data_IF_738788208440
#
_entry.id   IF_738788208440
#
_cell.length_a   1.000
_cell.length_b   1.000
_cell.length_c   1.000
_cell.angle_alpha   90.00
_cell.angle_beta   90.00
_cell.angle_gamma   90.00
#
_symmetry.space_group_name_H-M   'P 1'
#
loop_
_entity.id
_entity.type
_entity.pdbx_description
1 polymer ?
#
# COMPACT_ATOMS: atom_id res chain seq x y z
N UNK A 1 51.66 -50.57 -20.19
CA UNK A 1 50.31 -51.00 -20.05
C UNK A 1 48.73 -50.47 -20.70
N UNK A 2 48.34 -50.81 -21.31
CA UNK A 2 46.85 -49.94 -21.84
C UNK A 2 46.07 -50.43 -21.20
N UNK A 3 45.18 -49.13 -20.44
CA UNK A 3 44.17 -49.66 -19.43
C UNK A 3 43.04 -48.05 -20.06
N UNK A 4 42.32 -48.43 -21.01
CA UNK A 4 41.61 -47.19 -21.73
C UNK A 4 40.23 -47.20 -20.74
N UNK A 5 39.68 -46.19 -20.43
CA UNK A 5 38.50 -45.33 -20.64
C UNK A 5 38.01 -45.49 -18.95
N UNK A 6 37.57 -43.71 -18.63
CA UNK A 6 36.71 -43.58 -17.99
C UNK A 6 36.25 -42.58 -18.30
N UNK A 7 34.75 -42.28 -17.87
CA UNK A 7 33.71 -41.72 -18.77
C UNK A 7 33.35 -40.04 -18.36
N UNK A 8 33.27 -39.11 -19.47
CA UNK A 8 32.97 -37.77 -19.59
C UNK A 8 31.82 -37.62 -18.48
N UNK A 9 32.26 -37.14 -17.27
CA UNK A 9 31.41 -36.43 -16.27
C UNK A 9 30.92 -35.68 -16.65
N UNK A 10 29.14 -36.01 -16.75
CA UNK A 10 27.82 -35.04 -17.27
C UNK A 10 27.71 -33.57 -17.01
N UNK A 11 27.85 -32.77 -17.74
CA UNK A 11 27.59 -31.48 -17.86
C UNK A 11 26.28 -31.18 -16.77
N UNK A 12 26.82 -30.90 -15.70
CA UNK A 12 25.48 -29.80 -14.84
C UNK A 12 25.05 -29.18 -15.37
N UNK A 13 24.12 -29.54 -16.54
CA UNK A 13 23.13 -28.92 -16.41
C UNK A 13 22.61 -27.95 -16.01
N UNK A 14 21.85 -26.68 -16.27
CA UNK A 14 21.59 -25.32 -15.69
C UNK A 14 20.55 -25.84 -14.77
N UNK A 15 20.44 -25.90 -13.31
CA UNK A 15 19.56 -26.22 -12.34
C UNK A 15 18.67 -25.24 -12.33
N UNK A 16 17.79 -25.53 -12.66
CA UNK A 16 16.47 -24.76 -13.19
C UNK A 16 16.36 -23.73 -12.17
N UNK A 17 16.43 -22.45 -12.56
CA UNK A 17 16.42 -21.26 -11.62
C UNK A 17 14.81 -21.16 -11.50
N UNK A 18 14.19 -21.91 -10.42
CA UNK A 18 13.06 -21.94 -9.71
C UNK A 18 13.39 -21.75 -8.28
N UNK A 19 13.14 -20.28 -8.10
CA UNK A 19 13.13 -19.59 -7.26
C UNK A 19 13.83 -18.34 -6.36
N UNK A 20 14.33 -17.24 -7.65
CA UNK A 20 14.56 -16.44 -7.52
C UNK A 20 13.22 -15.67 -7.94
N UNK A 21 12.63 -15.69 -6.94
CA UNK A 21 11.52 -14.59 -6.35
C UNK A 21 12.52 -13.52 -5.71
N UNK A 22 13.02 -12.81 -6.63
CA UNK A 22 13.52 -11.30 -6.13
C UNK A 22 13.17 -10.92 -5.01
N UNK A 23 13.91 -11.24 -3.51
CA UNK A 23 13.48 -10.83 -2.25
C UNK A 23 14.16 -9.59 -2.72
N UNK A 24 13.30 -8.02 -2.42
CA UNK A 24 13.86 -7.14 -2.69
C UNK A 24 14.86 -6.49 -1.42
N UNK A 25 15.96 -6.89 -1.46
CA UNK A 25 17.01 -6.25 -0.38
C UNK A 25 16.23 -5.20 0.66
N UNK A 26 15.61 -3.96 0.16
CA UNK A 26 15.58 -2.97 0.03
C UNK A 26 13.83 -2.60 0.40
N UNK A 27 13.39 -3.68 0.17
CA UNK A 27 11.74 -3.45 0.91
C UNK A 27 12.04 -4.45 2.11
N UNK A 28 12.10 -3.29 3.28
CA UNK A 28 12.06 -3.78 4.44
C UNK A 28 10.68 -4.52 4.66
N UNK A 29 10.81 -5.54 4.84
CA UNK A 29 9.64 -7.02 4.96
C UNK A 29 8.46 -5.56 6.29
N UNK A 30 8.83 -5.62 6.88
CA UNK A 30 8.23 -4.75 8.45
C UNK A 30 7.27 -3.90 7.77
N UNK A 31 8.14 -2.64 7.34
CA UNK A 31 7.38 -1.95 6.45
C UNK A 31 5.99 -1.86 4.96
N UNK A 32 6.59 -3.13 4.95
CA UNK A 32 5.64 -3.61 3.74
C UNK A 32 4.79 -4.18 4.39
N UNK A 33 4.96 -5.38 5.47
CA UNK A 33 4.05 -5.75 6.07
C UNK A 33 3.01 -5.22 6.76
N UNK A 34 4.00 -4.08 7.64
CA UNK A 34 2.89 -3.13 8.45
C UNK A 34 2.00 -1.70 7.67
N UNK A 35 2.32 -1.54 6.67
CA UNK A 35 1.96 -0.91 5.19
C UNK A 35 0.50 -1.48 4.87
N UNK A 36 0.95 -2.85 4.15
CA UNK A 36 -0.15 -3.76 3.52
C UNK A 36 -1.13 -4.11 4.81
N UNK A 37 -0.79 -4.21 6.58
CA UNK A 37 -1.58 -4.22 7.46
C UNK A 37 -2.93 -3.28 7.59
N UNK A 38 -2.39 -1.89 6.99
CA UNK A 38 -3.10 -0.65 7.08
C UNK A 38 -4.05 -0.26 6.39
N UNK A 39 -3.68 -1.15 4.80
CA UNK A 39 -4.52 -0.73 3.62
C UNK A 39 -5.66 -1.09 3.59
N UNK A 40 -6.36 -2.56 4.41
CA UNK A 40 -7.26 -2.84 4.99
C UNK A 40 -8.69 -2.00 5.84
N UNK A 41 -8.07 -1.88 6.84
CA UNK A 41 -8.91 -1.06 7.39
C UNK A 41 -9.12 0.23 7.06
N UNK A 42 -8.11 0.87 6.33
CA UNK A 42 -8.40 2.51 5.12
C UNK A 42 -8.93 2.50 4.58
N UNK A 43 -9.33 1.16 3.80
CA UNK A 43 -10.59 1.15 2.98
C UNK A 43 -11.68 0.47 3.37
N UNK A 44 -11.63 0.12 4.55
CA UNK A 44 -12.97 -0.11 5.49
C UNK A 44 -13.44 1.21 5.51
N UNK A 45 -12.75 1.71 6.72
CA UNK A 45 -13.19 3.14 7.21
C UNK A 45 -13.83 4.11 5.70
N UNK A 46 -12.44 3.63 4.64
CA UNK A 46 -13.80 4.73 3.65
C UNK A 46 -15.49 3.75 2.83
N UNK A 47 -15.21 3.19 2.58
CA UNK A 47 -16.22 2.13 2.56
C UNK A 47 -17.53 2.71 3.75
N UNK A 48 -17.53 2.52 4.86
CA UNK A 48 -18.17 2.64 6.35
C UNK A 48 -18.58 4.25 5.47
N UNK A 49 -17.27 4.83 5.65
CA UNK A 49 -17.84 6.37 5.44
C UNK A 49 -18.65 6.90 3.94
N UNK A 50 -18.81 6.54 3.38
CA UNK A 50 -18.98 6.40 1.81
C UNK A 50 -20.28 5.92 1.55
N UNK A 51 -21.10 4.85 2.82
CA UNK A 51 -22.45 4.29 2.78
C UNK A 51 -22.91 4.70 3.81
N UNK A 52 -22.27 5.53 4.75
CA UNK A 52 -23.45 5.88 6.20
C UNK A 52 -24.41 7.07 5.98
N UNK A 53 -25.49 6.74 6.25
CA UNK A 53 -26.95 7.29 6.27
C UNK A 53 -27.56 6.38 5.44
N UNK A 54 -27.11 5.51 4.16
CA UNK A 54 -27.57 5.34 2.90
C UNK A 54 -28.31 4.03 3.24
N UNK A 55 -29.20 3.70 3.81
CA UNK A 55 -30.12 2.13 4.21
C UNK A 55 -29.69 1.33 2.83
N UNK A 56 -29.42 1.64 1.43
CA UNK A 56 -29.23 1.19 0.24
C UNK A 56 -28.04 0.29 0.18
N UNK A 57 -27.27 0.96 0.15
CA UNK A 57 -25.63 0.99 -0.36
C UNK A 57 -25.04 0.35 1.28
N UNK A 58 -24.64 -1.02 0.70
CA UNK A 58 -23.76 -1.51 1.71
C UNK A 58 -22.38 -1.06 1.80
N UNK A 59 -21.26 -1.65 2.44
CA UNK A 59 -19.72 -1.22 2.66
C UNK A 59 -19.46 -2.49 0.90
N UNK A 60 -20.18 -3.76 1.81
CA UNK A 60 -19.50 -4.55 0.81
C UNK A 60 -20.01 -4.37 -1.01
N UNK A 61 -20.72 -3.55 -1.22
CA UNK A 61 -21.62 -2.71 -2.47
C UNK A 61 -20.83 -2.01 -3.01
N UNK A 62 -19.72 -1.26 -2.79
CA UNK A 62 -18.76 -0.13 -3.09
C UNK A 62 -17.37 -0.26 -2.93
N UNK A 63 -16.50 -1.89 -1.78
CA UNK A 63 -15.85 -2.40 -1.82
C UNK A 63 -14.54 -2.76 -2.91
N UNK A 64 -15.25 -2.57 -3.79
CA UNK A 64 -14.19 -3.00 -5.47
C UNK A 64 -14.10 -1.96 -5.93
N UNK A 65 -14.89 -0.70 -6.00
CA UNK A 65 -14.82 0.78 -6.43
C UNK A 65 -14.02 0.99 -5.74
N UNK A 66 -14.17 1.57 -4.31
CA UNK A 66 -13.11 2.14 -3.94
C UNK A 66 -11.96 1.69 -3.21
N UNK A 67 -11.56 0.72 -3.62
CA UNK A 67 -10.48 -0.27 -3.54
C UNK A 67 -9.27 0.39 -4.70
N UNK A 68 -10.53 -0.06 -5.68
CA UNK A 68 -9.45 0.61 -7.12
C UNK A 68 -9.03 1.88 -6.61
N UNK A 69 -10.23 2.97 -6.86
CA UNK A 69 -9.85 4.06 -6.58
C UNK A 69 -8.76 4.86 -5.55
N UNK A 70 -8.87 4.10 -4.90
CA UNK A 70 -7.60 4.18 -3.51
C UNK A 70 -6.70 3.43 -3.74
N UNK A 71 -6.33 2.48 -4.03
CA UNK A 71 -5.53 2.36 -5.08
C UNK A 71 -4.50 3.29 -6.23
N UNK A 72 -5.59 3.38 -6.97
CA UNK A 72 -5.03 4.44 -7.96
C UNK A 72 -4.63 5.89 -7.63
N UNK A 73 -5.31 6.48 -6.86
CA UNK A 73 -4.96 7.64 -6.00
C UNK A 73 -3.65 7.47 -5.79
N UNK A 74 -3.35 6.78 -4.42
CA UNK A 74 -2.35 6.81 -3.34
C UNK A 74 -0.94 5.58 -4.51
N UNK A 75 -0.88 5.46 -5.58
CA UNK A 75 -0.08 4.95 -6.24
C UNK A 75 0.58 6.48 -7.05
N UNK A 76 -0.56 6.94 -7.60
CA UNK A 76 -0.57 8.53 -8.09
C UNK A 76 0.39 8.92 -7.31
N UNK A 77 0.20 9.85 -6.23
CA UNK A 77 0.60 10.36 -4.84
C UNK A 77 1.93 9.83 -4.72
N UNK A 78 2.33 9.13 -4.24
CA UNK A 78 3.74 7.98 -4.23
C UNK A 78 4.48 8.54 -5.78
N UNK A 79 4.05 8.22 -6.89
CA UNK A 79 4.75 8.48 -7.92
C UNK A 79 5.55 9.81 -8.16
N UNK A 80 4.48 10.55 -7.88
CA UNK A 80 4.78 11.99 -7.69
C UNK A 80 5.57 12.77 -6.89
N UNK A 81 5.34 11.96 -5.45
CA UNK A 81 6.26 12.48 -4.42
C UNK A 81 7.39 13.62 -3.81
N UNK A 82 8.20 12.23 -4.50
CA UNK A 82 9.61 13.03 -4.30
C UNK A 82 10.16 14.19 -5.24
N UNK A 83 9.54 14.40 -6.48
CA UNK A 83 9.31 15.77 -7.44
C UNK A 83 8.44 16.77 -6.43
N UNK A 84 7.42 16.66 -5.95
CA UNK A 84 6.29 17.61 -5.47
C UNK A 84 6.73 18.08 -4.15
N UNK A 85 8.04 17.17 -3.56
CA UNK A 85 8.36 17.35 -2.29
C UNK A 85 10.27 18.49 -2.49
N UNK A 86 11.03 18.32 -3.68
CA UNK A 86 11.73 19.12 -4.49
C UNK A 86 10.88 20.48 -4.81
N UNK A 87 9.94 20.52 -5.18
CA UNK A 87 9.39 21.64 -6.25
C UNK A 87 9.11 22.72 -4.83
N UNK A 88 8.28 21.99 -3.49
CA UNK A 88 7.98 22.35 -2.04
C UNK A 88 9.03 23.13 -1.83
N UNK A 89 10.20 22.12 -1.60
CA UNK A 89 11.68 22.91 -0.90
C UNK A 89 12.46 24.05 -1.94
N UNK A 90 12.11 24.20 -2.84
CA UNK A 90 12.48 25.10 -3.58
C UNK A 90 12.01 26.63 -3.53
N UNK A 91 10.28 26.41 -3.45
CA UNK A 91 9.49 27.22 -3.24
C UNK A 91 9.71 28.24 -1.73
N UNK A 92 9.65 27.20 -0.81
CA UNK A 92 9.51 27.61 0.37
C UNK A 92 10.69 27.20 1.11
N UNK A 93 11.71 28.81 0.93
CA UNK A 93 12.65 29.60 1.31
C UNK A 93 12.79 29.01 3.28
N UNK A 94 11.35 29.24 3.39
CA UNK A 94 11.47 29.21 4.87
C UNK A 94 10.43 28.51 6.20
N UNK A 95 9.97 27.74 5.10
CA UNK A 95 9.24 26.39 5.79
C UNK A 95 9.83 24.91 6.25
N UNK A 96 9.76 25.52 7.80
CA UNK A 96 10.25 23.88 8.40
C UNK A 96 8.86 22.83 8.59
N UNK A 97 8.59 22.71 7.81
CA UNK A 97 7.22 21.51 7.32
C UNK A 97 8.15 20.70 7.13
N UNK A 98 8.27 20.11 7.96
CA UNK A 98 9.43 18.54 8.23
C UNK A 98 8.48 17.69 7.98
N UNK A 99 9.29 17.18 6.26
CA UNK A 99 7.91 16.32 5.43
C UNK A 99 8.74 14.70 6.38
N UNK A 100 7.53 13.94 6.40
CA UNK A 100 7.56 12.88 6.96
C UNK A 100 8.59 11.93 5.93
N UNK A 101 9.54 11.33 7.06
CA UNK A 101 10.68 10.67 5.97
C UNK A 101 10.69 9.58 6.64
N UNK A 102 9.84 8.78 7.22
CA UNK A 102 9.25 7.63 7.68
C UNK A 102 8.56 6.90 5.94
N UNK A 103 8.65 6.10 5.17
CA UNK A 103 7.35 5.68 4.25
C UNK A 103 6.36 5.26 4.42
N UNK A 104 6.18 4.78 6.01
CA UNK A 104 4.60 4.69 6.29
C UNK A 104 3.60 5.57 6.54
N UNK A 105 4.51 6.51 7.41
CA UNK A 105 3.97 8.08 7.35
C UNK A 105 3.47 8.62 6.29
N UNK A 106 4.41 8.59 5.44
CA UNK A 106 3.99 9.34 4.13
C UNK A 106 3.01 8.83 2.88
N UNK A 107 2.98 7.14 3.50
CA UNK A 107 1.43 6.99 2.59
C UNK A 107 0.15 6.53 3.14
N UNK A 108 0.67 7.06 5.11
CA UNK A 108 -0.62 7.03 5.83
C UNK A 108 -1.16 8.28 5.58
N UNK A 109 -0.67 9.23 5.07
CA UNK A 109 -1.22 11.40 4.59
C UNK A 109 -1.73 11.03 3.19
N UNK A 110 -1.35 9.98 2.69
CA UNK A 110 -1.91 9.45 1.15
C UNK A 110 -3.46 9.29 1.13
N UNK A 111 -3.53 7.98 2.06
CA UNK A 111 -4.68 7.16 2.56
C UNK A 111 -5.94 8.26 3.43
N UNK A 112 -5.25 8.66 4.21
CA UNK A 112 -6.00 10.02 4.75
C UNK A 112 -6.80 11.29 3.71
N UNK A 113 -5.68 11.97 3.29
CA UNK A 113 -5.98 12.77 1.91
C UNK A 113 -7.39 12.12 0.84
N UNK A 114 -6.88 10.80 0.67
CA UNK A 114 -7.52 9.99 -0.08
C UNK A 114 -9.61 9.90 0.73
N UNK A 115 -9.02 9.73 2.07
CA UNK A 115 -10.52 9.66 2.82
C UNK A 115 -11.29 10.52 2.67
N UNK A 116 -10.49 11.75 2.90
CA UNK A 116 -11.15 13.57 3.39
C UNK A 116 -11.72 13.96 1.44
N UNK A 117 -11.06 13.37 0.68
CA UNK A 117 -12.11 13.38 -0.61
C UNK A 117 -12.94 13.18 -0.66
N UNK A 118 -13.70 11.54 -0.22
CA UNK A 118 -14.82 10.73 -0.27
C UNK A 118 -15.49 11.45 0.84
N UNK A 119 -15.09 11.78 2.71
CA UNK A 119 -15.85 12.31 3.51
C UNK A 119 -16.77 13.66 3.30
N UNK A 120 -15.44 14.39 2.14
CA UNK A 120 -16.52 15.81 1.41
C UNK A 120 -17.92 15.55 0.64
N UNK A 121 -18.23 14.22 0.35
CA UNK A 121 -19.14 13.90 -0.40
C UNK A 121 -20.30 13.94 0.65
N UNK A 122 -20.28 13.58 1.92
CA UNK A 122 -20.98 13.15 2.81
C UNK A 122 -21.48 14.06 3.88
N UNK A 123 -22.52 14.84 3.84
CA UNK A 123 -22.65 16.39 4.79
C UNK A 123 -22.62 15.94 6.19
N UNK A 124 -21.96 17.12 6.73
CA UNK A 124 -21.86 16.83 7.67
C UNK A 124 -22.33 16.46 9.08
N UNK A 125 -21.94 14.85 9.20
CA UNK A 125 -22.77 14.23 10.28
C UNK A 125 -21.96 14.04 11.76
N UNK A 126 -21.82 15.25 12.41
CA UNK A 126 -21.04 15.96 13.20
C UNK A 126 -20.79 14.63 14.52
N UNK A 127 -21.59 13.87 14.84
CA UNK A 127 -21.96 13.00 15.57
C UNK A 127 -21.28 11.73 15.28
N UNK A 128 -20.87 11.03 14.18
CA UNK A 128 -20.84 9.80 13.09
C UNK A 128 -19.16 9.80 13.31
N UNK A 129 -18.50 10.83 13.25
CA UNK A 129 -16.79 11.03 13.16
C UNK A 129 -16.80 10.72 14.24
N UNK A 130 -17.11 10.64 15.91
CA UNK A 130 -16.51 10.98 16.51
C UNK A 130 -17.11 9.62 18.04
N UNK A 131 -18.20 8.56 17.18
CA UNK A 131 -18.82 7.49 17.49
C UNK A 131 -18.11 6.17 17.73
N UNK A 132 -18.27 5.63 19.10
CA UNK A 132 -17.48 4.84 18.77
C UNK A 132 -18.44 3.23 18.12
N UNK A 133 -19.30 3.75 18.04
CA UNK A 133 -20.23 2.92 16.69
C UNK A 133 -19.69 2.97 15.46
N UNK A 134 -18.64 4.34 14.95
CA UNK A 134 -18.39 4.29 13.74
C UNK A 134 -17.21 2.97 13.81
N UNK A 135 -16.67 2.91 14.75
CA UNK A 135 -15.13 2.25 14.69
C UNK A 135 -15.27 0.72 15.00
N UNK A 136 -16.51 0.43 15.63
CA UNK A 136 -17.19 -0.96 15.65
C UNK A 136 -17.62 -1.54 14.29
N UNK A 137 -18.19 -0.69 13.63
CA UNK A 137 -18.74 -1.01 12.42
C UNK A 137 -17.62 -1.16 11.20
N UNK A 138 -16.16 -0.30 11.35
CA UNK A 138 -14.93 -0.58 10.67
C UNK A 138 -14.68 -2.17 10.75
N UNK A 139 -14.53 -2.53 11.98
CA UNK A 139 -13.78 -3.65 12.52
C UNK A 139 -14.77 -4.80 12.20
N UNK A 140 -15.76 -4.65 12.65
CA UNK A 140 -17.08 -6.12 12.09
C UNK A 140 -16.87 -6.02 10.29
N UNK A 141 -16.43 -4.92 9.32
CA UNK A 141 -16.53 -5.20 8.44
C UNK A 141 -14.89 -5.38 7.53
N UNK A 142 -14.00 -4.98 8.34
CA UNK A 142 -12.92 -6.01 8.19
C UNK A 142 -12.55 -7.01 8.78
N UNK A 143 -13.07 -7.71 9.38
CA UNK A 143 -13.37 -9.04 9.51
C UNK A 143 -14.60 -9.65 8.47
N UNK A 144 -15.44 -9.29 8.10
CA UNK A 144 -15.87 -9.51 7.15
C UNK A 144 -15.32 -9.66 5.78
N UNK A 145 -14.50 -8.54 5.15
CA UNK A 145 -13.17 -8.65 4.44
C UNK A 145 -12.37 -9.58 4.57
N UNK A 146 -11.69 -9.86 5.60
CA UNK A 146 -10.60 -11.01 5.88
C UNK A 146 -11.62 -12.42 5.65
N UNK A 147 -12.80 -12.58 6.23
CA UNK A 147 -13.30 -13.94 5.91
C UNK A 147 -13.66 -14.36 5.07
N UNK A 148 -14.03 -13.23 4.42
CA UNK A 148 -14.62 -13.35 2.53
C UNK A 148 -13.41 -13.37 1.51
N UNK A 149 -12.02 -13.09 2.30
CA UNK A 149 -10.93 -13.21 1.27
C UNK A 149 -11.09 -12.28 0.53
N UNK A 150 -11.44 -10.81 0.58
CA UNK A 150 -11.51 -10.06 -0.10
C UNK A 150 -10.38 -8.87 -0.82
N UNK A 151 -9.88 -8.89 0.10
CA UNK A 151 -8.38 -8.18 0.01
C UNK A 151 -7.09 -8.82 0.29
N UNK A 152 -6.87 -10.25 -0.33
CA UNK A 152 -5.47 -10.76 0.44
C UNK A 152 -4.65 -10.45 1.45
N UNK A 153 -3.74 -10.74 1.88
CA UNK A 153 -2.73 -9.88 2.50
C UNK A 153 -1.48 -9.93 0.97
N UNK A 154 -1.36 -10.92 0.68
CA UNK A 154 -0.65 -10.69 -0.33
C UNK A 154 -0.55 -10.05 -1.68
N UNK A 155 -1.48 -9.80 -1.89
CA UNK A 155 -2.53 -8.92 -3.03
C UNK A 155 -2.09 -7.43 -2.29
N UNK A 156 -2.04 -6.84 -0.80
CA UNK A 156 -1.61 -5.75 -0.46
C UNK A 156 0.07 -5.12 -0.08
N UNK A 157 0.67 -6.29 0.19
CA UNK A 157 1.93 -6.88 0.23
C UNK A 157 3.08 -6.52 -1.52
N UNK A 158 2.01 -6.76 -2.44
CA UNK A 158 2.36 -6.23 -3.87
C UNK A 158 2.31 -4.55 -3.74
N UNK A 159 0.83 -3.98 -3.24
CA UNK A 159 1.00 -2.34 -3.10
C UNK A 159 1.73 -1.72 -2.44
N UNK A 160 1.88 -2.56 -1.25
CA UNK A 160 2.62 -1.64 -0.44
C UNK A 160 4.29 -1.43 -0.79
N UNK A 161 4.86 -3.08 -1.84
CA UNK A 161 6.31 -2.61 -2.31
C UNK A 161 6.13 -1.90 -3.46
N UNK A 162 4.92 -1.28 -4.09
CA UNK A 162 5.36 0.21 -5.16
C UNK A 162 5.51 0.69 -4.21
N UNK A 163 4.44 1.71 -3.57
CA UNK A 163 4.32 2.68 -2.74
C UNK A 163 5.78 2.79 -2.03
N UNK A 164 6.22 2.10 -1.38
CA UNK A 164 7.39 2.06 -0.67
C UNK A 164 8.90 2.39 -1.70
N UNK A 165 8.67 2.17 -2.92
CA UNK A 165 9.32 2.41 -3.65
C UNK A 165 9.44 3.72 -4.11
N UNK A 166 8.37 3.66 -4.69
CA UNK A 166 7.95 4.83 -4.95
C UNK A 166 8.84 6.58 -4.09
N UNK A 167 8.72 6.40 -2.70
CA UNK A 167 8.70 7.18 -1.44
C UNK A 167 10.01 7.13 -0.72
N UNK A 168 10.57 6.33 -0.87
CA UNK A 168 12.29 6.17 -0.52
C UNK A 168 13.11 6.38 -1.60
N UNK A 169 14.26 7.51 -0.77
CA UNK A 169 15.22 8.38 -1.50
C UNK A 169 15.85 7.31 -2.25
N UNK A 170 16.36 6.46 -1.31
CA UNK A 170 17.63 5.78 -2.33
C UNK A 170 17.43 5.00 -3.53
N UNK A 171 16.04 4.72 -3.80
CA UNK A 171 15.86 3.77 -4.57
C UNK A 171 15.64 4.83 -5.92
N UNK A 172 16.15 6.21 -5.93
CA UNK A 172 16.60 7.19 -7.41
C UNK A 172 18.13 7.53 -7.26
N UNK A 173 19.03 7.27 -6.75
CA UNK A 173 20.17 7.31 -6.73
C UNK A 173 20.69 6.50 -7.76
N UNK A 174 20.96 6.78 -8.76
CA UNK A 174 21.69 6.03 -9.25
C UNK A 174 23.18 5.85 -8.98
N UNK A 175 23.54 4.34 -8.57
CA UNK A 175 25.36 4.03 -8.17
C UNK A 175 26.04 4.85 -9.45
N UNK A 176 27.08 5.55 -9.01
CA UNK A 176 28.12 5.62 -10.27
C UNK A 176 29.05 4.69 -10.84
#
# INVERSE_FOLDING_TARGET
>A
SLCEMELPVADPGPVRAEGLLLQCPYCDSEAMHKLAQFLLPGLAAVCIDCTTGDLFRKPSVVAVDMRKEMVDYVTQRSETFISDSLIESEASQDQENEMPVDPFEIVSIFMDDFSSTKRNIIGHVSGWLMSDSREDKIDDFVQEMEMTRFWPLERREVIAEVLLKNVEPENQVPLP
#
